data_IF_089529352651
#
_entry.id   IF_089529352651
#
_cell.length_a   1.000
_cell.length_b   1.000
_cell.length_c   1.000
_cell.angle_alpha   90.00
_cell.angle_beta   90.00
_cell.angle_gamma   90.00
#
_symmetry.space_group_name_H-M   'P 1'
#
loop_
_entity.id
_entity.type
_entity.pdbx_description
1 polymer ?
#
# COMPACT_ATOMS: atom_id res chain seq x y z
N UNK A 1 -38.37 -8.30 1.12
CA UNK A 1 -38.30 -7.00 0.41
C UNK A 1 -37.86 -6.08 1.45
N UNK A 2 -36.10 -5.95 1.45
CA UNK A 2 -35.86 -4.47 1.75
C UNK A 2 -35.23 -3.98 1.08
N UNK A 3 -35.77 -2.72 0.52
CA UNK A 3 -35.45 -1.83 -0.36
C UNK A 3 -33.93 -1.51 -0.74
N UNK A 4 -33.55 -2.76 -2.19
CA UNK A 4 -31.85 -2.10 -2.21
C UNK A 4 -32.43 -0.92 -3.40
N UNK A 5 -31.44 0.11 -2.92
CA UNK A 5 -31.73 1.18 -3.72
C UNK A 5 -32.43 2.46 -2.99
N UNK A 6 -32.38 2.86 -1.86
CA UNK A 6 -32.85 3.98 -1.46
C UNK A 6 -31.24 4.97 -1.75
N UNK A 7 -30.98 5.61 -2.92
CA UNK A 7 -30.85 6.40 -2.69
C UNK A 7 -30.26 7.43 -1.29
N UNK A 8 -28.56 7.56 -0.67
CA UNK A 8 -28.45 8.30 0.70
C UNK A 8 -28.89 9.48 0.45
N UNK A 9 -30.12 9.99 1.46
CA UNK A 9 -30.29 11.20 0.90
C UNK A 9 -28.62 12.16 1.34
N UNK A 10 -28.40 13.04 0.45
CA UNK A 10 -27.29 13.39 0.51
C UNK A 10 -28.10 14.43 1.89
N UNK A 11 -26.94 14.50 3.08
CA UNK A 11 -26.96 15.89 3.84
C UNK A 11 -25.94 16.58 4.43
N UNK A 12 -25.54 17.51 4.69
CA UNK A 12 -24.35 18.59 5.01
C UNK A 12 -23.99 18.30 6.24
N UNK A 13 -24.46 16.61 7.29
CA UNK A 13 -24.22 16.30 8.37
C UNK A 13 -22.92 15.29 7.52
N UNK A 14 -23.77 14.41 6.74
CA UNK A 14 -22.61 13.38 6.06
C UNK A 14 -21.80 13.40 5.62
N UNK A 15 -21.69 14.87 4.79
CA UNK A 15 -20.73 15.54 3.83
C UNK A 15 -19.10 16.29 4.95
N UNK A 16 -20.23 16.82 5.77
CA UNK A 16 -19.19 16.74 6.95
C UNK A 16 -18.22 16.29 7.71
N UNK A 17 -19.13 15.09 8.26
CA UNK A 17 -18.63 13.47 8.34
C UNK A 17 -17.25 13.34 7.69
N UNK A 18 -17.70 12.81 6.60
CA UNK A 18 -17.20 12.28 5.62
C UNK A 18 -15.23 13.20 5.27
N UNK A 19 -15.73 14.34 5.48
CA UNK A 19 -14.56 15.44 5.40
C UNK A 19 -13.47 15.55 6.35
N UNK A 20 -14.46 15.43 7.69
CA UNK A 20 -13.50 15.20 8.66
C UNK A 20 -13.13 14.11 9.03
N UNK A 21 -13.17 13.06 8.33
CA UNK A 21 -13.09 11.71 8.46
C UNK A 21 -11.41 11.41 7.60
N UNK A 22 -11.66 11.97 6.30
CA UNK A 22 -11.01 12.39 5.16
C UNK A 22 -9.28 13.14 5.78
N UNK A 23 -9.80 14.26 6.43
CA UNK A 23 -9.20 14.90 7.21
C UNK A 23 -8.21 14.37 8.00
N UNK A 24 -8.47 13.60 9.17
CA UNK A 24 -8.26 12.80 10.15
C UNK A 24 -6.93 11.60 9.08
N UNK A 25 -7.18 11.16 8.35
CA UNK A 25 -6.76 9.95 7.76
C UNK A 25 -5.18 11.06 7.22
N UNK A 26 -5.21 11.52 6.48
CA UNK A 26 -4.27 13.03 5.55
C UNK A 26 -3.11 13.26 6.61
N UNK A 27 -3.48 13.36 7.94
CA UNK A 27 -2.99 13.32 9.07
C UNK A 27 -1.75 12.28 9.79
N UNK A 28 -2.53 11.28 9.02
CA UNK A 28 -1.70 9.52 9.66
C UNK A 28 -0.68 9.55 8.94
N UNK A 29 0.27 9.24 9.14
CA UNK A 29 1.73 8.74 8.47
C UNK A 29 1.52 7.58 7.99
N UNK A 30 2.08 7.38 6.81
CA UNK A 30 2.06 6.43 5.82
C UNK A 30 2.96 4.93 6.85
N UNK A 31 2.34 3.65 6.30
CA UNK A 31 3.61 2.59 7.08
C UNK A 31 4.47 2.74 6.20
N UNK A 32 5.93 2.92 7.46
CA UNK A 32 7.22 2.42 7.14
C UNK A 32 7.44 1.08 6.30
N UNK A 33 6.69 0.19 6.05
CA UNK A 33 7.54 -1.11 6.51
C UNK A 33 6.45 -2.21 4.95
N UNK A 34 7.00 -3.24 4.40
CA UNK A 34 5.92 -4.03 4.29
C UNK A 34 5.53 -5.02 5.17
N UNK A 35 4.13 -5.38 5.34
CA UNK A 35 3.08 -5.62 6.15
C UNK A 35 3.14 -7.43 5.66
N UNK A 36 3.72 -8.20 7.42
CA UNK A 36 3.36 -9.30 7.18
C UNK A 36 2.04 -9.78 7.17
N UNK A 37 0.90 -9.04 6.98
CA UNK A 37 -0.59 -8.73 7.05
C UNK A 37 -0.78 -9.16 5.47
N UNK A 38 0.64 -8.54 4.37
CA UNK A 38 -0.15 -8.92 2.83
C UNK A 38 1.11 -9.66 2.59
N UNK A 39 2.19 -10.03 2.75
CA UNK A 39 2.92 -11.07 2.23
C UNK A 39 2.69 -11.92 1.62
N UNK A 40 1.20 -12.70 1.98
CA UNK A 40 0.94 -13.54 1.36
C UNK A 40 0.33 -13.02 -0.26
N UNK A 41 0.00 -11.91 -0.65
CA UNK A 41 -0.75 -11.39 -1.63
C UNK A 41 0.37 -11.95 -2.75
N UNK A 42 -0.84 -12.49 -3.60
CA UNK A 42 0.10 -13.26 -4.81
C UNK A 42 0.96 -12.39 -5.55
N UNK A 43 0.48 -11.22 -5.99
CA UNK A 43 1.47 -10.61 -6.92
C UNK A 43 2.38 -9.37 -6.40
N UNK A 44 3.07 -9.73 -6.05
CA UNK A 44 4.94 -8.88 -5.95
C UNK A 44 4.83 -7.59 -6.41
N UNK A 45 4.34 -7.55 -7.38
CA UNK A 45 4.56 -5.81 -7.97
C UNK A 45 3.44 -4.97 -7.02
N UNK A 46 2.66 -5.46 -6.93
CA UNK A 46 1.71 -4.80 -5.85
C UNK A 46 2.41 -4.23 -4.30
N UNK A 47 2.70 -5.21 -3.93
CA UNK A 47 3.61 -5.14 -3.12
C UNK A 47 5.18 -3.90 -3.02
N UNK A 48 6.04 -4.32 -3.95
CA UNK A 48 6.88 -3.72 -4.46
C UNK A 48 6.52 -2.14 -4.61
N UNK A 49 5.45 -1.69 -5.35
CA UNK A 49 4.78 -0.20 -5.42
C UNK A 49 4.17 -0.01 -3.92
N UNK A 50 3.77 -0.80 -2.96
CA UNK A 50 3.42 -0.13 -2.10
C UNK A 50 4.41 0.28 -0.89
N UNK A 51 5.14 -0.46 -1.02
CA UNK A 51 6.56 -0.29 0.26
C UNK A 51 7.12 0.66 -0.61
N UNK A 52 7.26 1.27 -1.67
CA UNK A 52 7.60 2.38 -2.64
C UNK A 52 6.77 3.46 -2.72
N UNK A 53 5.54 3.68 -1.92
CA UNK A 53 4.63 4.46 -1.70
C UNK A 53 3.91 4.85 -3.02
N UNK A 54 4.37 3.92 -3.91
CA UNK A 54 3.57 4.57 -5.70
C UNK A 54 2.63 4.21 -5.45
N UNK A 55 1.97 3.21 -5.03
CA UNK A 55 0.03 3.42 -5.21
C UNK A 55 -0.21 4.17 -4.68
N UNK A 56 -1.62 5.14 -4.44
CA UNK A 56 -2.27 6.38 -4.07
C UNK A 56 -2.80 5.81 -2.77
N UNK A 57 -3.33 6.72 -1.80
CA UNK A 57 -3.74 6.15 -0.75
C UNK A 57 -5.26 6.54 -1.02
N UNK A 58 -5.89 6.20 -2.33
CA UNK A 58 -7.08 6.76 -2.30
C UNK A 58 -8.41 5.66 -1.41
N UNK A 59 -8.58 5.96 -0.30
CA UNK A 59 -9.47 5.74 0.30
C UNK A 59 -11.17 6.75 0.22
N UNK A 60 -11.96 6.22 0.04
CA UNK A 60 -13.00 6.88 0.71
C UNK A 60 -13.53 6.68 1.94
N UNK A 61 -14.41 7.98 2.53
CA UNK A 61 -14.43 7.88 3.81
C UNK A 61 -15.37 6.90 4.36
N UNK A 62 -16.19 6.19 3.39
CA UNK A 62 -16.72 4.87 3.80
C UNK A 62 -15.98 3.61 4.11
N UNK A 63 -15.00 3.69 3.51
CA UNK A 63 -13.42 2.54 3.60
C UNK A 63 -13.07 2.26 5.06
N UNK A 64 -12.57 4.03 5.07
CA UNK A 64 -12.47 4.25 6.70
C UNK A 64 -13.11 4.16 7.82
N UNK A 65 -14.36 4.47 7.92
CA UNK A 65 -15.49 3.46 8.55
C UNK A 65 -15.19 2.22 8.62
N UNK A 66 -15.26 1.31 7.78
CA UNK A 66 -15.20 -0.26 7.60
C UNK A 66 -13.72 -0.66 8.59
N UNK A 67 -12.47 -0.11 7.92
CA UNK A 67 -11.60 -0.05 8.89
C UNK A 67 -12.01 -0.01 10.68
N UNK A 68 -12.66 0.91 10.83
CA UNK A 68 -12.52 1.49 12.29
C UNK A 68 -13.61 0.52 12.51
N UNK A 69 -14.54 -0.16 11.95
CA UNK A 69 -15.08 -0.95 12.29
C UNK A 69 -14.34 -2.00 12.62
N UNK A 70 -13.60 -2.64 11.55
CA UNK A 70 -12.98 -4.05 12.03
C UNK A 70 -12.07 -3.83 13.48
N UNK A 71 -11.64 -2.67 13.54
CA UNK A 71 -11.32 -2.59 15.08
C UNK A 71 -11.96 -2.80 16.69
N UNK A 72 -13.20 -2.69 16.00
CA UNK A 72 -14.21 -2.69 17.39
C UNK A 72 -14.76 -4.40 17.15
N UNK A 73 -15.19 -5.22 16.11
CA UNK A 73 -15.35 -6.23 15.88
C UNK A 73 -13.87 -7.10 16.42
N UNK A 74 -13.03 -6.74 16.56
CA UNK A 74 -11.69 -7.23 17.04
C UNK A 74 -11.80 -7.18 18.75
N UNK A 75 -11.63 -6.30 19.11
CA UNK A 75 -12.28 -5.90 20.51
C UNK A 75 -13.31 -7.11 20.79
N UNK A 76 -14.38 -6.64 20.43
CA UNK A 76 -15.78 -7.25 21.23
C UNK A 76 -15.65 -8.63 20.75
N UNK A 77 -14.66 -9.41 19.78
CA UNK A 77 -14.10 -10.85 19.66
C UNK A 77 -13.53 -11.24 20.52
N UNK A 78 -12.52 -10.41 21.54
CA UNK A 78 -11.89 -10.28 22.16
C UNK A 78 -12.30 -10.80 23.00
N UNK A 79 -13.28 -9.50 23.75
CA UNK A 79 -14.06 -9.80 24.85
C UNK A 79 -15.15 -10.90 25.16
N UNK A 80 -15.74 -11.55 23.69
CA UNK A 80 -16.49 -12.84 23.48
C UNK A 80 -15.62 -13.95 24.33
N UNK A 81 -14.18 -14.15 23.86
CA UNK A 81 -13.18 -15.32 23.80
C UNK A 81 -12.95 -14.98 24.97
N UNK A 82 -12.28 -13.79 25.85
CA UNK A 82 -12.36 -13.64 27.81
C UNK A 82 -13.44 -14.29 28.34
N UNK A 83 -14.59 -14.19 27.96
CA UNK A 83 -15.80 -15.58 28.55
C UNK A 83 -16.35 -16.81 28.31
N UNK A 84 -15.11 -17.23 27.88
CA UNK A 84 -14.24 -18.63 28.14
C UNK A 84 -14.18 -18.78 29.26
N UNK A 85 -14.61 -20.44 30.10
CA UNK A 85 -14.07 -20.54 31.32
C UNK A 85 -12.54 -21.26 31.05
N UNK A 86 -11.71 -20.62 32.06
CA UNK A 86 -10.30 -21.09 31.66
C UNK A 86 -9.31 -20.30 30.18
N UNK A 87 -9.84 -19.64 29.42
CA UNK A 87 -9.40 -18.41 28.28
C UNK A 87 -8.66 -17.82 29.36
N UNK A 88 -7.24 -17.63 29.06
CA UNK A 88 -6.22 -16.40 29.02
C UNK A 88 -5.72 -16.07 27.92
N UNK A 89 -6.04 -14.76 27.53
CA UNK A 89 -5.54 -14.04 26.67
C UNK A 89 -5.75 -12.96 26.84
N UNK A 90 -4.53 -12.37 25.97
CA UNK A 90 -3.57 -10.31 26.04
C UNK A 90 -3.63 -10.37 24.59
N UNK A 91 -4.27 -8.88 24.73
CA UNK A 91 -4.46 -8.08 23.04
C UNK A 91 -3.48 -6.83 23.71
N UNK A 92 -3.22 -6.09 22.56
CA UNK A 92 -2.40 -4.28 22.43
C UNK A 92 -2.88 -3.74 23.61
N UNK A 93 -4.69 -3.56 23.49
CA UNK A 93 -4.94 -3.09 24.68
C UNK A 93 -5.09 -3.76 26.00
N UNK A 94 -4.40 -4.56 26.66
CA UNK A 94 -3.44 -4.95 28.02
C UNK A 94 -2.06 -4.55 27.93
N UNK A 95 -1.65 -3.15 27.25
CA UNK A 95 -0.56 -2.95 26.76
C UNK A 95 0.83 -3.59 26.60
N UNK A 96 0.41 -4.87 26.28
CA UNK A 96 0.88 -5.89 25.65
C UNK A 96 1.47 -5.66 24.13
N UNK A 97 2.75 -5.22 23.77
CA UNK A 97 3.16 -5.53 22.43
C UNK A 97 3.47 -6.81 21.31
N UNK A 98 2.79 -7.08 20.79
CA UNK A 98 2.83 -8.10 19.82
C UNK A 98 3.24 -7.83 18.61
N UNK A 99 4.14 -7.17 18.02
CA UNK A 99 5.22 -6.44 17.00
C UNK A 99 6.57 -7.59 16.74
N UNK A 100 6.49 -7.33 15.51
CA UNK A 100 7.51 -8.27 14.67
C UNK A 100 8.41 -7.36 14.15
N UNK A 101 9.86 -6.99 14.31
CA UNK A 101 10.74 -6.62 12.92
C UNK A 101 11.33 -7.50 12.11
N UNK A 102 11.36 -7.32 11.15
CA UNK A 102 12.22 -8.36 10.13
C UNK A 102 13.18 -7.43 9.24
N UNK A 103 13.91 -8.06 8.66
CA UNK A 103 14.76 -7.10 7.82
C UNK A 103 15.32 -5.29 8.28
N UNK A 104 16.18 -5.42 9.35
CA UNK A 104 15.91 -4.01 9.67
C UNK A 104 14.62 -3.28 10.05
N UNK A 105 13.32 -4.02 10.53
CA UNK A 105 12.02 -3.50 10.35
C UNK A 105 11.37 -3.20 9.09
N UNK A 106 12.09 -3.31 8.05
CA UNK A 106 11.51 -3.16 6.87
C UNK A 106 10.52 -4.60 6.50
N UNK A 107 10.48 -5.20 6.77
CA UNK A 107 8.92 -6.13 7.25
C UNK A 107 8.35 -6.16 8.44
N UNK A 108 7.49 -5.92 8.59
CA UNK A 108 7.34 -5.73 10.34
C UNK A 108 5.58 -6.27 9.95
N UNK A 109 4.92 -6.46 11.26
CA UNK A 109 3.49 -6.85 11.79
C UNK A 109 3.13 -6.87 12.71
N UNK A 110 1.78 -6.90 13.32
CA UNK A 110 1.47 -7.16 14.95
C UNK A 110 0.39 -7.94 14.59
N UNK A 111 0.00 -9.38 15.40
CA UNK A 111 -0.91 -9.83 15.96
C UNK A 111 -1.74 -9.35 16.65
N UNK A 112 -3.44 -9.60 16.55
CA UNK A 112 -4.04 -9.27 17.24
C UNK A 112 -4.18 -9.55 18.58
N UNK A 113 -3.67 -10.65 19.41
CA UNK A 113 -3.00 -11.42 20.63
C UNK A 113 -2.37 -12.77 20.72
N UNK A 114 -2.30 -12.90 21.93
CA UNK A 114 -2.40 -14.12 22.20
C UNK A 114 -3.16 -15.31 22.77
N UNK A 115 -3.50 -16.34 22.77
CA UNK A 115 -4.57 -17.37 23.72
C UNK A 115 -4.23 -18.16 23.81
N UNK A 116 -4.64 -18.86 25.22
CA UNK A 116 -4.73 -20.31 26.12
C UNK A 116 -5.77 -20.61 26.85
N UNK A 117 -6.13 -21.85 26.53
CA UNK A 117 -6.73 -22.32 27.43
C UNK A 117 -8.39 -22.45 26.57
N UNK A 118 -7.61 -22.25 25.01
CA UNK A 118 -8.93 -22.65 24.07
C UNK A 118 -9.25 -24.43 24.29
N UNK A 119 -10.85 -24.71 24.49
CA UNK A 119 -11.47 -25.89 24.86
C UNK A 119 -10.40 -26.86 23.98
N UNK A 120 -10.22 -26.93 22.50
CA UNK A 120 -9.74 -28.02 22.15
C UNK A 120 -8.28 -28.42 22.09
N UNK A 121 -7.30 -26.98 22.68
CA UNK A 121 -5.92 -27.32 23.27
C UNK A 121 -5.82 -26.68 24.59
N UNK A 122 -6.49 -26.96 25.56
CA UNK A 122 -6.26 -25.86 27.05
C UNK A 122 -4.44 -25.31 27.43
N UNK A 123 -3.82 -25.86 27.23
CA UNK A 123 -2.56 -26.38 27.71
C UNK A 123 -1.62 -25.31 26.53
N UNK A 124 -1.88 -24.82 25.30
CA UNK A 124 -1.61 -24.54 24.47
C UNK A 124 -1.95 -23.35 23.84
N UNK A 125 0.04 -22.54 23.70
CA UNK A 125 -0.31 -21.17 23.14
C UNK A 125 -0.91 -21.40 22.01
N UNK A 126 -1.75 -20.21 21.46
CA UNK A 126 -2.19 -19.47 20.21
C UNK A 126 -1.93 -18.16 19.75
N UNK A 127 -1.54 -18.06 18.45
CA UNK A 127 -1.82 -16.61 17.67
C UNK A 127 -2.87 -16.29 17.79
N UNK A 128 -3.75 -15.13 18.08
CA UNK A 128 -4.92 -15.00 17.61
C UNK A 128 -5.04 -13.79 16.37
N UNK A 129 -5.67 -14.28 15.54
CA UNK A 129 -5.71 -13.05 15.26
C UNK A 129 -7.24 -13.23 14.41
N UNK A 130 -8.01 -11.95 14.14
CA UNK A 130 -9.78 -11.93 13.93
C UNK A 130 -9.61 -10.99 12.81
N UNK A 131 -10.19 -11.46 11.93
CA UNK A 131 -11.39 -11.14 10.44
C UNK A 131 -12.59 -10.83 11.12
N UNK A 132 -12.98 -9.66 9.70
CA UNK A 132 -14.58 -9.38 9.96
C UNK A 132 -14.78 -9.50 8.58
N UNK A 133 -15.89 -10.34 7.72
CA UNK A 133 -16.56 -10.82 7.02
C UNK A 133 -17.94 -10.31 6.69
N UNK A 134 -18.35 -9.84 5.56
CA UNK A 134 -19.89 -9.64 5.11
C UNK A 134 -20.63 -10.90 4.62
N UNK A 135 -21.44 -11.28 4.84
CA UNK A 135 -22.00 -12.61 4.54
C UNK A 135 -21.95 -13.08 3.19
N UNK A 136 -21.72 -12.38 2.25
CA UNK A 136 -21.31 -12.73 0.75
C UNK A 136 -19.74 -13.64 0.90
N UNK A 137 -18.95 -12.94 1.88
CA UNK A 137 -17.64 -13.44 2.05
C UNK A 137 -17.51 -14.66 3.19
N UNK A 138 -18.52 -14.64 4.01
CA UNK A 138 -18.68 -15.69 5.07
C UNK A 138 -19.37 -16.98 4.94
N UNK A 139 -20.24 -16.47 3.71
CA UNK A 139 -21.04 -17.83 2.96
C UNK A 139 -19.48 -18.86 2.40
N UNK A 140 -18.95 -17.65 1.33
CA UNK A 140 -17.45 -19.02 0.76
C UNK A 140 -16.56 -19.05 1.67
N UNK A 141 -16.02 -18.53 3.32
CA UNK A 141 -15.45 -18.94 3.83
C UNK A 141 -15.63 -20.57 4.69
N UNK A 142 -17.39 -20.22 5.13
CA UNK A 142 -18.24 -21.77 5.61
C UNK A 142 -18.04 -23.07 4.47
N UNK A 143 -18.13 -22.46 2.99
CA UNK A 143 -18.11 -23.44 1.72
C UNK A 143 -16.63 -24.12 1.77
N UNK A 144 -15.67 -23.15 2.04
CA UNK A 144 -14.48 -23.37 2.07
C UNK A 144 -14.02 -24.48 3.04
N UNK A 145 -14.77 -24.40 3.94
CA UNK A 145 -14.39 -25.22 5.38
C UNK A 145 -12.87 -24.51 5.93
N UNK A 146 -12.27 -23.65 5.47
CA UNK A 146 -10.76 -23.32 6.19
C UNK A 146 -10.58 -22.02 5.85
N UNK A 147 -9.24 -21.30 6.49
CA UNK A 147 -8.97 -20.31 6.16
C UNK A 147 -8.02 -20.07 4.86
N UNK A 148 -7.18 -21.76 5.12
CA UNK A 148 -6.23 -21.64 4.04
C UNK A 148 -6.99 -21.80 2.78
N UNK A 149 -7.38 -22.32 2.58
CA UNK A 149 -8.57 -22.45 1.33
C UNK A 149 -9.65 -20.83 1.42
N UNK A 150 -9.78 -20.67 2.03
CA UNK A 150 -10.93 -19.54 1.81
C UNK A 150 -9.94 -17.78 0.82
N UNK A 151 -8.65 -17.75 1.69
CA UNK A 151 -7.82 -16.50 1.85
C UNK A 151 -6.13 -17.34 2.02
N UNK A 152 -5.53 -17.46 1.27
CA UNK A 152 -4.21 -17.72 1.41
C UNK A 152 -3.44 -16.58 2.17
N UNK A 153 -3.72 -15.66 1.83
CA UNK A 153 -3.17 -14.36 2.23
C UNK A 153 -3.48 -13.92 3.93
N UNK A 154 -4.61 -14.36 4.11
CA UNK A 154 -4.67 -14.84 5.74
C UNK A 154 -4.44 -15.82 6.64
N UNK A 155 -4.01 -17.00 5.54
CA UNK A 155 -3.57 -18.33 6.01
C UNK A 155 -2.04 -17.74 6.17
N UNK A 156 -1.33 -17.16 5.25
CA UNK A 156 -0.01 -16.73 5.24
C UNK A 156 0.03 -15.94 6.41
N UNK A 157 -0.63 -15.09 6.54
CA UNK A 157 -0.58 -13.72 7.60
C UNK A 157 -0.16 -14.55 8.64
N UNK A 158 -1.35 -15.21 9.07
CA UNK A 158 -1.11 -16.56 10.66
C UNK A 158 0.52 -16.98 10.44
N UNK A 159 1.00 -17.69 9.49
CA UNK A 159 2.03 -18.59 9.20
C UNK A 159 2.92 -17.49 9.95
N UNK A 160 3.15 -16.63 9.20
CA UNK A 160 4.30 -15.65 9.74
C UNK A 160 4.04 -14.86 11.00
N UNK A 161 3.47 -14.70 11.86
CA UNK A 161 2.79 -14.71 13.10
C UNK A 161 3.12 -15.66 13.84
N UNK A 162 3.00 -16.44 13.98
CA UNK A 162 3.18 -18.48 14.76
C UNK A 162 4.55 -18.22 14.34
N UNK A 163 5.38 -18.09 13.19
CA UNK A 163 6.86 -18.22 13.00
C UNK A 163 8.06 -17.38 13.46
N UNK A 164 7.26 -15.71 13.46
CA UNK A 164 8.12 -15.05 14.10
C UNK A 164 7.37 -14.66 15.75
N UNK A 165 6.93 -15.58 16.41
CA UNK A 165 6.31 -15.73 17.96
C UNK A 165 6.83 -16.81 18.63
N UNK A 166 7.03 -17.59 17.29
CA UNK A 166 7.84 -19.41 18.04
C UNK A 166 6.71 -20.30 18.43
N UNK A 167 5.30 -19.73 18.24
CA UNK A 167 4.24 -20.21 18.72
C UNK A 167 3.81 -21.20 17.49
N UNK A 168 3.70 -23.04 17.63
CA UNK A 168 3.34 -23.38 16.84
C UNK A 168 1.79 -23.97 16.36
N UNK A 169 0.71 -22.81 17.14
CA UNK A 169 -0.65 -22.98 16.47
C UNK A 169 -1.50 -21.63 16.53
N UNK A 170 -2.27 -21.47 15.73
CA UNK A 170 -3.02 -20.10 15.67
C UNK A 170 -4.98 -20.28 15.83
N UNK A 171 -5.41 -19.66 16.58
CA UNK A 171 -6.63 -19.56 16.57
C UNK A 171 -7.33 -18.44 15.85
N UNK A 172 -7.28 -18.51 14.69
CA UNK A 172 -8.14 -17.86 13.47
C UNK A 172 -9.80 -17.40 13.69
N UNK A 173 -10.25 -16.60 13.84
CA UNK A 173 -11.69 -15.92 14.28
C UNK A 173 -12.19 -15.10 12.96
N UNK A 174 -13.47 -15.27 12.46
CA UNK A 174 -13.61 -14.76 11.17
C UNK A 174 -15.39 -14.15 11.76
N UNK A 175 -15.75 -12.61 11.82
CA UNK A 175 -16.75 -12.24 12.28
C UNK A 175 -17.59 -11.90 11.08
N UNK A 176 -18.86 -12.13 11.01
CA UNK A 176 -19.79 -12.23 10.29
C UNK A 176 -20.51 -10.77 10.32
N UNK A 177 -20.14 -9.72 9.73
CA UNK A 177 -21.03 -8.10 10.18
C UNK A 177 -22.35 -8.31 9.91
N UNK A 178 -23.08 -9.11 9.13
CA UNK A 178 -24.31 -9.03 9.02
C UNK A 178 -25.83 -9.78 9.58
N UNK A 179 -24.69 -11.13 10.35
CA UNK A 179 -25.40 -12.04 11.01
C UNK A 179 -24.74 -11.94 12.49
N UNK A 180 -23.92 -11.59 13.19
CA UNK A 180 -22.86 -11.69 14.15
C UNK A 180 -22.74 -13.45 14.50
N UNK A 181 -22.89 -14.18 13.38
CA UNK A 181 -22.08 -15.65 13.59
C UNK A 181 -20.56 -15.44 13.10
N UNK A 182 -19.86 -16.22 14.00
CA UNK A 182 -17.96 -16.31 14.06
C UNK A 182 -18.05 -17.85 13.75
N UNK A 183 -16.76 -18.07 12.76
CA UNK A 183 -16.28 -18.69 12.28
C UNK A 183 -14.97 -18.67 12.70
N UNK A 184 -14.67 -20.15 13.69
CA UNK A 184 -13.55 -20.24 14.31
C UNK A 184 -12.70 -21.65 13.62
N UNK A 185 -11.35 -21.07 13.42
CA UNK A 185 -9.90 -22.77 13.21
C UNK A 185 -8.79 -22.92 13.94
N UNK A 186 -8.19 -23.51 14.07
CA UNK A 186 -7.08 -23.50 14.80
C UNK A 186 -6.26 -24.24 13.98
N UNK A 187 -5.15 -23.57 13.31
CA UNK A 187 -4.00 -23.45 12.67
C UNK A 187 -2.81 -24.09 13.22
N UNK A 188 -2.39 -25.18 12.37
CA UNK A 188 -0.91 -25.38 12.61
C UNK A 188 0.18 -24.74 12.26
N UNK A 189 1.49 -24.51 12.61
CA UNK A 189 2.66 -23.86 11.77
C UNK A 189 3.09 -24.77 10.56
N UNK A 190 3.08 -24.16 9.17
CA UNK A 190 3.53 -24.58 8.29
C UNK A 190 5.60 -23.99 8.50
N UNK A 191 6.17 -25.19 8.88
CA UNK A 191 7.49 -23.93 8.91
C UNK A 191 8.47 -24.01 7.78
N UNK A 192 7.82 -24.07 6.26
CA UNK A 192 8.49 -23.66 5.84
C UNK A 192 7.78 -22.67 5.10
N UNK A 193 6.88 -21.93 5.48
CA UNK A 193 6.69 -20.78 5.32
C UNK A 193 7.11 -19.57 5.74
N UNK A 194 7.15 -19.66 6.53
CA UNK A 194 8.14 -18.70 7.66
C UNK A 194 9.15 -17.77 6.54
N UNK A 195 10.51 -18.62 6.52
CA UNK A 195 11.28 -18.87 6.24
C UNK A 195 11.97 -18.36 4.20
N UNK A 196 10.29 -18.75 3.71
CA UNK A 196 9.92 -18.47 2.31
C UNK A 196 9.33 -16.88 2.61
N UNK A 197 8.37 -16.55 3.58
CA UNK A 197 8.37 -15.44 3.69
C UNK A 197 9.09 -14.49 3.69
N UNK A 198 10.07 -14.75 4.56
CA UNK A 198 11.25 -13.98 5.01
C UNK A 198 12.45 -13.14 3.80
N UNK A 199 12.37 -14.68 2.68
CA UNK A 199 13.52 -14.44 1.68
C UNK A 199 12.20 -13.68 0.61
N UNK A 200 11.04 -13.81 0.61
CA UNK A 200 10.17 -13.00 -0.41
C UNK A 200 10.12 -11.61 -0.22
N UNK A 201 10.24 -11.19 1.13
CA UNK A 201 9.98 -10.28 1.18
C UNK A 201 11.29 -9.13 1.26
N UNK A 202 12.70 -9.93 1.76
CA UNK A 202 13.74 -9.24 1.28
C UNK A 202 14.10 -8.75 -0.36
N UNK A 203 13.79 -9.96 -1.19
CA UNK A 203 13.64 -10.09 -2.59
C UNK A 203 12.55 -8.61 -3.18
N UNK A 204 11.68 -8.79 -1.99
CA UNK A 204 10.66 -7.26 -2.65
C UNK A 204 11.70 -5.96 -2.31
N UNK A 205 12.03 -6.13 -1.71
CA UNK A 205 12.14 -4.71 -0.39
C UNK A 205 13.66 -4.04 -1.23
N UNK A 206 14.52 -5.42 -1.62
CA UNK A 206 15.47 -4.54 -2.30
C UNK A 206 15.52 -4.81 -3.60
N UNK A 207 14.35 -4.75 -4.42
CA UNK A 207 14.30 -4.99 -5.75
C UNK A 207 14.21 -3.63 -6.30
N UNK A 208 15.02 -2.88 -7.18
CA UNK A 208 15.35 -1.68 -7.84
C UNK A 208 14.19 -1.89 -9.33
N UNK A 209 13.90 -2.96 -9.70
CA UNK A 209 12.78 -3.22 -10.72
C UNK A 209 11.52 -4.27 -9.87
N UNK A 210 10.41 -3.33 -10.62
CA UNK A 210 9.17 -3.84 -10.08
C UNK A 210 9.36 -5.43 -10.62
N UNK A 211 8.95 -6.64 -9.56
CA UNK A 211 8.32 -7.84 -9.76
C UNK A 211 7.53 -7.77 -11.20
N UNK A 212 7.76 -9.03 -12.05
CA UNK A 212 6.27 -9.19 -12.41
C UNK A 212 5.41 -9.52 -12.26
N UNK A 213 4.34 -8.92 -13.05
CA UNK A 213 2.90 -8.93 -12.74
C UNK A 213 2.44 -10.77 -13.02
N UNK A 214 1.57 -11.18 -11.80
CA UNK A 214 1.06 -12.37 -12.18
C UNK A 214 -0.48 -12.32 -12.68
N UNK A 215 -0.58 -11.25 -13.12
CA UNK A 215 -1.97 -10.75 -14.15
C UNK A 215 -1.53 -10.70 -15.02
N UNK A 216 -2.18 -11.32 -16.50
CA UNK A 216 -2.11 -11.58 -17.60
C UNK A 216 -2.10 -10.79 -18.69
N UNK A 217 -3.15 -9.94 -18.20
CA UNK A 217 -3.39 -8.44 -18.63
C UNK A 217 -4.58 -7.57 -18.11
N UNK A 218 -4.47 -6.45 -18.36
CA UNK A 218 -5.55 -5.75 -17.83
C UNK A 218 -7.03 -5.68 -17.29
N UNK A 219 -7.87 -6.84 -17.98
CA UNK A 219 -8.66 -7.02 -18.00
C UNK A 219 -9.13 -8.30 -16.66
N UNK A 220 -7.74 -8.95 -15.89
CA UNK A 220 -7.78 -9.84 -14.76
C UNK A 220 -8.57 -9.22 -13.88
N UNK A 221 -9.71 -9.93 -13.34
CA UNK A 221 -10.73 -9.73 -12.56
C UNK A 221 -10.10 -9.53 -11.13
N UNK A 222 -9.35 -9.22 -10.57
CA UNK A 222 -8.53 -8.63 -9.31
C UNK A 222 -8.27 -7.16 -9.55
N UNK A 223 -8.54 -6.87 -11.22
CA UNK A 223 -7.31 -5.26 -11.23
C UNK A 223 -8.44 -4.56 -11.06
N UNK A 224 -9.86 -4.73 -11.01
CA UNK A 224 -11.55 -3.59 -10.20
C UNK A 224 -10.96 -3.65 -8.92
N UNK A 225 -10.49 -4.21 -8.17
CA UNK A 225 -9.69 -4.35 -6.88
C UNK A 225 -8.87 -3.09 -6.75
N UNK A 226 -8.42 -2.07 -7.69
CA UNK A 226 -7.74 -0.81 -7.79
C UNK A 226 -8.64 0.12 -8.57
N UNK A 227 -8.38 1.57 -8.21
CA UNK A 227 -8.56 2.62 -8.74
C UNK A 227 -8.24 2.69 -10.26
N UNK A 228 -8.55 3.21 -10.91
CA UNK A 228 -8.28 3.90 -11.99
C UNK A 228 -6.69 4.50 -12.20
N UNK A 229 -6.70 5.22 -10.96
CA UNK A 229 -5.20 5.71 -11.25
C UNK A 229 -4.11 4.49 -10.27
N UNK A 230 -4.55 3.89 -9.74
CA UNK A 230 -3.38 2.63 -9.36
C UNK A 230 -3.57 2.01 -10.48
N UNK A 231 -4.51 1.56 -11.17
CA UNK A 231 -4.50 0.53 -12.43
C UNK A 231 -3.43 1.36 -13.54
N UNK A 232 -3.43 2.38 -13.68
CA UNK A 232 -2.14 3.51 -14.47
C UNK A 232 -0.82 2.98 -13.82
N UNK A 233 -1.11 3.68 -12.82
CA UNK A 233 0.23 3.15 -12.14
C UNK A 233 1.08 1.73 -12.37
N UNK A 234 -0.14 1.17 -12.24
CA UNK A 234 0.60 -0.49 -12.07
C UNK A 234 0.85 -1.15 -13.17
N UNK A 235 0.54 -0.17 -14.52
CA UNK A 235 0.84 -0.43 -15.65
C UNK A 235 2.10 -0.11 -16.36
N UNK A 236 2.47 0.88 -15.99
CA UNK A 236 3.02 1.97 -16.35
C UNK A 236 2.92 3.14 -16.76
N UNK A 237 1.78 3.55 -17.12
CA UNK A 237 1.03 4.23 -18.15
C UNK A 237 0.73 5.81 -16.99
N UNK A 238 1.03 5.71 -16.35
CA UNK A 238 1.33 6.97 -15.53
C UNK A 238 2.64 6.92 -14.07
N UNK A 239 3.20 8.30 -13.72
CA UNK A 239 3.92 7.58 -12.83
C UNK A 239 2.93 8.48 -11.36
N UNK A 240 3.47 7.78 -10.31
CA UNK A 240 3.46 7.74 -8.56
C UNK A 240 3.60 9.55 -8.53
N UNK A 241 3.14 10.25 -7.53
CA UNK A 241 4.04 11.22 -6.84
C UNK A 241 4.99 10.75 -6.68
N UNK A 242 6.23 11.79 -6.74
CA UNK A 242 7.80 11.50 -6.43
C UNK A 242 7.50 11.90 -4.88
N UNK A 243 8.82 10.58 -4.45
CA UNK A 243 9.30 10.71 -3.13
C UNK A 243 10.52 9.97 -2.74
N UNK A 244 10.67 10.14 -1.72
CA UNK A 244 12.27 9.46 -1.61
C UNK A 244 12.08 7.49 -2.00
N UNK A 245 11.56 7.34 -1.74
CA UNK A 245 11.13 5.11 -1.79
C UNK A 245 11.24 4.95 -3.61
N UNK A 246 10.89 6.42 -4.28
CA UNK A 246 10.74 5.97 -5.93
C UNK A 246 11.56 6.94 -6.51
N UNK A 247 12.80 7.14 -5.74
CA UNK A 247 14.24 7.51 -6.02
C UNK A 247 15.10 6.59 -6.04
N UNK A 248 16.02 6.54 -7.68
CA UNK A 248 17.09 6.09 -7.57
C UNK A 248 18.31 6.39 -6.69
N UNK A 249 18.52 7.26 -5.63
CA UNK A 249 19.22 7.25 -4.85
C UNK A 249 19.51 6.79 -3.42
N UNK A 250 17.84 6.61 -3.60
CA UNK A 250 17.91 5.80 -2.12
C UNK A 250 17.21 4.39 -1.87
N UNK A 251 18.22 3.77 -0.64
CA UNK A 251 17.66 2.52 -0.79
C UNK A 251 17.74 1.49 1.00
N UNK A 252 16.54 1.10 1.02
CA UNK A 252 16.80 0.38 2.20
C UNK A 252 18.00 -0.04 3.12
N UNK A 253 18.23 0.16 4.67
CA UNK A 253 19.23 -0.40 5.14
C UNK A 253 18.19 -1.34 6.01
N UNK A 254 18.59 -2.87 5.33
CA UNK A 254 18.62 -4.00 6.32
C UNK A 254 19.03 -4.51 7.55
N UNK A 255 20.35 -3.39 7.76
CA UNK A 255 21.05 -3.92 8.87
C UNK A 255 20.95 -3.18 10.05
N UNK A 256 19.90 -2.23 10.02
CA UNK A 256 19.71 -1.15 10.95
C UNK A 256 18.11 -1.15 11.21
N UNK A 257 18.07 -1.58 12.24
CA UNK A 257 16.90 -1.17 12.85
C UNK A 257 15.86 0.16 12.81
N UNK A 258 14.64 0.27 12.69
CA UNK A 258 13.89 1.62 12.60
C UNK A 258 13.20 1.72 11.20
N UNK A 259 13.53 0.46 10.02
CA UNK A 259 13.02 0.69 8.70
C UNK A 259 13.69 1.99 7.92
N UNK A 260 14.94 1.90 8.69
CA UNK A 260 15.85 2.96 7.99
C UNK A 260 16.01 3.22 6.02
N UNK A 261 15.50 4.20 5.99
CA UNK A 261 16.37 4.08 4.46
C UNK A 261 17.46 5.37 4.07
N UNK A 262 18.29 5.16 3.06
CA UNK A 262 19.47 5.66 3.15
C UNK A 262 19.31 6.96 2.00
N UNK A 263 19.91 7.59 1.39
CA UNK A 263 20.10 8.61 0.45
C UNK A 263 21.62 8.56 0.03
N UNK A 264 21.82 8.29 -0.95
CA UNK A 264 23.58 7.98 -1.38
C UNK A 264 23.46 9.58 -2.16
N UNK A 265 22.61 10.29 -2.77
CA UNK A 265 23.22 11.25 -3.30
C UNK A 265 23.31 12.38 -1.77
N UNK A 266 22.95 12.61 -1.04
CA UNK A 266 22.70 13.30 0.39
C UNK A 266 23.60 12.94 1.39
N UNK A 267 24.30 11.62 0.82
CA UNK A 267 24.97 10.41 2.65
C UNK A 267 24.32 11.04 3.52
N UNK A 268 23.22 10.56 3.77
CA UNK A 268 22.55 10.78 4.85
C UNK A 268 20.92 9.14 4.63
N UNK A 269 20.42 9.14 6.23
CA UNK A 269 19.64 8.33 6.44
C UNK A 269 18.48 9.68 6.36
N UNK A 270 17.24 8.84 6.12
CA UNK A 270 15.94 9.54 5.65
C UNK A 270 15.15 9.53 6.95
N UNK A 271 14.50 10.43 7.61
CA UNK A 271 13.52 10.58 8.28
C UNK A 271 12.17 9.92 7.57
N UNK A 272 11.39 9.34 8.20
CA UNK A 272 9.95 8.99 7.29
C UNK A 272 9.13 10.51 7.01
N UNK A 273 9.26 11.66 6.97
CA UNK A 273 9.11 12.75 6.90
C UNK A 273 9.63 13.00 5.54
N UNK A 274 11.21 12.62 5.43
CA UNK A 274 11.83 13.36 4.65
C UNK A 274 11.78 12.19 3.10
N UNK A 275 11.16 11.25 3.53
CA UNK A 275 10.91 10.14 2.49
C UNK A 275 9.55 10.37 2.16
N UNK A 276 8.64 10.28 2.17
CA UNK A 276 7.20 11.22 1.83
C UNK A 276 7.37 12.37 0.60
N UNK A 277 8.15 13.31 1.55
CA UNK A 277 8.42 14.73 0.67
C UNK A 277 8.84 14.74 -0.27
N UNK A 278 10.13 13.81 -0.49
CA UNK A 278 10.88 13.87 -1.74
C UNK A 278 11.92 14.88 -1.49
N UNK A 279 12.62 15.37 -2.31
CA UNK A 279 14.12 16.60 -2.32
C UNK A 279 13.67 17.11 -3.78
N UNK A 280 14.50 18.51 -4.46
CA UNK A 280 14.83 19.07 -5.62
C UNK A 280 15.35 17.92 -6.53
N UNK A 281 16.70 17.25 -5.59
CA UNK A 281 17.29 16.33 -6.67
C UNK A 281 17.39 14.35 -6.49
N UNK A 282 15.46 14.41 -6.85
CA UNK A 282 14.69 13.57 -7.13
C UNK A 282 15.25 12.95 -8.46
N UNK A 283 15.36 12.06 -8.68
CA UNK A 283 15.49 11.01 -10.22
C UNK A 283 15.08 10.14 -10.04
N UNK A 284 14.16 9.46 -10.61
CA UNK A 284 13.22 8.20 -10.74
C UNK A 284 14.18 7.52 -11.17
N UNK A 285 13.68 6.14 -10.11
CA UNK A 285 14.72 4.87 -10.19
C UNK A 285 14.02 4.73 -11.72
N UNK A 286 14.78 4.33 -12.19
CA UNK A 286 14.85 4.38 -14.19
C UNK A 286 13.56 2.78 -14.27
N UNK A 287 13.32 2.05 -13.99
CA UNK A 287 12.00 0.81 -13.89
C UNK A 287 10.80 1.74 -13.81
N UNK A 288 10.38 2.81 -13.35
CA UNK A 288 9.37 3.61 -13.22
C UNK A 288 9.04 4.26 -15.05
N UNK A 289 10.36 4.35 -15.04
CA UNK A 289 10.09 5.35 -16.77
C UNK A 289 9.78 4.19 -17.88
N UNK A 290 8.55 4.36 -18.40
CA UNK A 290 8.30 3.31 -19.82
C UNK A 290 9.21 3.65 -21.28
N UNK A 291 10.41 3.53 -20.65
CA UNK A 291 11.95 4.04 -21.51
C UNK A 291 12.90 3.75 -21.63
N UNK A 292 13.64 3.07 -22.42
CA UNK A 292 15.07 2.99 -22.55
C UNK A 292 15.88 3.59 -22.08
N UNK A 293 16.70 3.68 -21.36
CA UNK A 293 18.11 4.17 -20.56
C UNK A 293 18.81 4.15 -21.98
N UNK A 294 19.20 5.56 -22.38
CA UNK A 294 19.88 5.64 -23.02
C UNK A 294 21.67 6.23 -22.34
N UNK A 295 21.40 6.94 -21.25
CA UNK A 295 22.58 7.44 -20.45
C UNK A 295 22.21 7.75 -18.92
N UNK A 296 23.21 7.28 -17.72
CA UNK A 296 23.05 7.55 -16.94
C UNK A 296 23.90 7.74 -15.71
N UNK A 297 23.80 9.30 -15.81
CA UNK A 297 25.17 10.18 -14.66
C UNK A 297 24.58 10.29 -13.87
N UNK A 298 25.80 10.52 -12.51
CA UNK A 298 25.36 11.46 -11.19
C UNK A 298 24.43 11.98 -11.26
N UNK A 299 23.97 13.19 -12.03
CA UNK A 299 22.76 13.94 -11.39
C UNK A 299 21.33 13.87 -12.35
N UNK A 300 21.97 13.08 -13.80
CA UNK A 300 20.69 13.08 -14.65
C UNK A 300 20.87 11.74 -14.81
N UNK A 301 19.46 11.04 -15.92
CA UNK A 301 18.94 10.34 -16.59
C UNK A 301 18.13 10.25 -18.15
N UNK A 302 18.75 10.22 -19.23
CA UNK A 302 18.50 10.74 -20.52
C UNK A 302 17.29 9.09 -21.25
N UNK A 303 16.33 9.02 -21.16
CA UNK A 303 15.24 8.12 -21.38
C UNK A 303 14.83 7.91 -23.02
N UNK A 304 14.87 7.31 -23.41
CA UNK A 304 13.95 6.87 -25.00
C UNK A 304 12.78 6.22 -24.52
N UNK A 305 11.89 6.93 -25.44
CA UNK A 305 10.38 6.16 -25.32
C UNK A 305 10.31 5.42 -26.72
N UNK A 306 9.49 4.21 -26.45
CA UNK A 306 8.76 3.37 -27.35
C UNK A 306 8.75 4.07 -28.94
N UNK A 307 8.03 5.45 -29.10
CA UNK A 307 7.60 6.20 -30.33
C UNK A 307 9.00 6.97 -30.58
N UNK A 308 9.81 6.61 -29.76
CA UNK A 308 11.79 7.28 -30.05
C UNK A 308 11.61 9.07 -29.41
N UNK A 309 10.81 9.06 -29.11
CA UNK A 309 10.79 10.54 -28.18
C UNK A 309 12.11 10.14 -26.97
N UNK A 310 12.86 11.39 -26.81
CA UNK A 310 13.67 11.41 -25.73
C UNK A 310 13.93 12.50 -25.34
N UNK A 311 14.24 12.25 -23.57
CA UNK A 311 14.29 13.46 -22.57
C UNK A 311 15.23 12.79 -21.19
N UNK A 312 15.57 14.31 -20.57
CA UNK A 312 16.34 13.40 -19.58
C UNK A 312 15.23 14.24 -17.80
N UNK A 313 15.58 13.11 -17.27
CA UNK A 313 14.95 13.23 -15.54
C UNK A 313 16.18 14.14 -15.00
N UNK A 314 16.12 15.54 -14.71
CA UNK A 314 17.31 15.98 -13.89
C UNK A 314 16.45 16.50 -12.42
N UNK A 315 17.15 17.14 -11.86
CA UNK A 315 16.80 17.61 -10.74
C UNK A 315 16.35 18.98 -10.60
N UNK A 316 14.93 19.64 -9.84
CA UNK A 316 14.56 20.59 -10.17
C UNK A 316 14.87 21.84 -10.36
N UNK A 317 15.58 22.47 -10.26
CA UNK A 317 16.60 23.26 -10.10
C UNK A 317 17.29 23.63 -12.11
N UNK A 318 17.08 22.19 -12.77
CA UNK A 318 18.34 22.46 -13.51
C UNK A 318 17.24 22.19 -14.37
N UNK A 319 15.53 21.67 -14.65
CA UNK A 319 14.77 21.70 -15.08
C UNK A 319 14.01 23.34 -15.92
N UNK A 320 14.62 24.22 -15.76
CA UNK A 320 14.30 25.68 -15.48
C UNK A 320 15.20 26.22 -16.84
N UNK A 321 16.29 25.57 -17.49
CA UNK A 321 17.34 25.33 -18.38
C UNK A 321 16.42 25.50 -19.90
N UNK A 322 16.24 26.19 -20.70
CA UNK A 322 16.41 26.64 -21.91
C UNK A 322 16.99 25.54 -22.95
N UNK A 323 17.01 24.17 -22.44
CA UNK A 323 17.15 23.04 -23.07
C UNK A 323 16.04 22.26 -23.55
N UNK A 324 15.61 21.71 -24.53
CA UNK A 324 14.50 21.49 -25.44
C UNK A 324 14.65 19.88 -24.22
N UNK A 325 13.70 19.30 -23.74
CA UNK A 325 13.09 18.00 -23.51
C UNK A 325 14.07 17.40 -21.80
N UNK A 326 13.92 18.42 -21.38
CA UNK A 326 14.77 17.92 -19.72
C UNK A 326 13.26 18.68 -18.79
N UNK A 327 13.24 17.86 -17.41
CA UNK A 327 11.90 17.76 -17.05
C UNK A 327 12.45 17.05 -15.83
N UNK A 328 12.00 18.00 -14.50
CA UNK A 328 12.09 17.39 -13.00
C UNK A 328 11.35 16.32 -12.97
N UNK A 329 11.46 15.74 -11.88
CA UNK A 329 10.83 14.16 -11.22
C UNK A 329 9.09 14.92 -11.18
N UNK A 330 8.78 15.88 -10.54
CA UNK A 330 7.61 16.31 -10.82
C UNK A 330 6.90 16.99 -12.06
N UNK A 331 7.96 17.54 -12.87
CA UNK A 331 7.31 17.67 -13.97
C UNK A 331 6.63 16.09 -15.21
N UNK A 332 7.70 15.16 -14.88
CA UNK A 332 7.44 14.24 -15.27
C UNK A 332 5.90 13.50 -14.78
N UNK A 333 5.80 13.16 -13.64
CA UNK A 333 4.69 12.67 -12.64
C UNK A 333 3.33 13.53 -13.35
N UNK A 334 3.32 14.86 -13.37
CA UNK A 334 2.63 15.87 -14.29
C UNK A 334 2.16 15.03 -14.89
N UNK A 335 3.31 15.25 -16.30
CA UNK A 335 2.69 15.09 -17.81
C UNK A 335 3.11 13.89 -18.07
N UNK A 336 2.52 12.40 -17.14
CA UNK A 336 2.12 11.27 -17.14
C UNK A 336 0.84 10.95 -16.86
N UNK A 337 0.28 11.93 -16.15
CA UNK A 337 -1.29 12.14 -16.65
C UNK A 337 -1.99 12.11 -17.97
N UNK A 338 -1.22 12.34 -18.33
CA UNK A 338 -1.83 12.50 -20.25
C UNK A 338 -1.13 11.37 -21.09
N UNK A 339 -0.97 10.29 -21.21
CA UNK A 339 -0.61 9.19 -21.61
C UNK A 339 0.67 8.64 -21.52
N UNK A 340 2.00 9.67 -21.40
CA UNK A 340 3.45 9.80 -21.86
C UNK A 340 3.46 9.55 -23.03
N UNK A 341 2.82 9.62 -23.70
CA UNK A 341 2.44 10.40 -25.32
C UNK A 341 3.65 11.83 -26.13
N UNK A 342 4.27 11.53 -26.80
CA UNK A 342 5.21 12.68 -27.32
C UNK A 342 4.02 13.84 -27.82
N UNK A 343 2.98 14.25 -28.59
CA UNK A 343 1.90 14.76 -28.44
C UNK A 343 1.68 15.49 -27.10
N UNK A 344 1.25 14.54 -26.28
CA UNK A 344 1.50 15.56 -24.93
C UNK A 344 2.32 16.21 -24.59
N UNK A 345 3.48 15.87 -24.20
CA UNK A 345 4.75 16.11 -24.01
C UNK A 345 5.18 17.45 -24.70
N UNK A 346 4.81 17.82 -25.50
CA UNK A 346 4.86 19.25 -26.64
C UNK A 346 3.62 19.72 -26.11
N UNK A 347 2.76 19.43 -26.04
CA UNK A 347 1.50 20.24 -26.30
C UNK A 347 1.40 20.76 -24.72
N UNK A 348 1.80 20.23 -23.82
CA UNK A 348 1.83 20.70 -22.12
C UNK A 348 2.97 21.79 -22.05
N UNK A 349 4.03 21.23 -22.71
CA UNK A 349 5.51 22.70 -22.86
C UNK A 349 5.05 24.05 -23.23
N UNK A 350 4.28 23.89 -24.62
CA UNK A 350 3.54 24.99 -25.40
C UNK A 350 3.00 25.50 -24.70
N UNK A 351 2.20 25.06 -24.00
CA UNK A 351 1.11 25.86 -22.25
C UNK A 351 1.69 26.37 -21.53
N UNK A 352 2.74 26.06 -21.09
CA UNK A 352 3.54 26.08 -19.87
C UNK A 352 4.45 27.22 -19.71
N UNK A 353 4.77 27.35 -21.39
CA UNK A 353 5.80 28.29 -21.87
C UNK A 353 4.82 29.53 -22.33
N UNK A 354 3.28 29.34 -22.89
CA UNK A 354 2.69 30.39 -23.32
C UNK A 354 3.13 31.85 -22.08
N UNK A 355 2.58 33.02 -22.50
CA UNK A 355 2.63 34.06 -21.27
C UNK A 355 1.55 34.35 -20.94
N UNK A 356 1.09 34.50 -19.69
CA UNK A 356 0.14 34.47 -18.90
C UNK A 356 -1.07 35.32 -19.48
N UNK A 357 -1.95 35.20 -20.10
CA UNK A 357 -2.95 36.02 -20.56
C UNK A 357 -3.38 36.35 -19.71
N UNK A 358 -3.25 37.68 -19.87
CA UNK A 358 -3.51 38.51 -18.02
C UNK A 358 -4.80 38.70 -18.40
N UNK A 359 -4.96 39.40 -17.49
CA UNK A 359 -6.87 39.68 -17.21
C UNK A 359 -7.37 40.02 -18.39
N UNK A 360 -8.58 39.34 -19.21
CA UNK A 360 -9.16 40.07 -20.01
C UNK A 360 -10.09 40.90 -19.34
N UNK A 361 -9.37 42.46 -19.78
CA UNK A 361 -10.05 43.77 -19.97
C UNK A 361 -11.47 43.88 -20.03
N UNK A 362 -12.47 44.22 -19.48
CA UNK A 362 -13.97 43.92 -19.86
C UNK A 362 -14.62 44.67 -20.96
N UNK A 363 -14.31 45.11 -21.84
CA UNK A 363 -14.28 45.91 -23.22
C UNK A 363 -14.12 45.20 -24.22
N UNK A 364 -14.22 43.81 -24.25
CA UNK A 364 -14.83 43.00 -26.10
C UNK A 364 -16.22 42.43 -25.70
N UNK A 365 -16.80 42.82 -25.01
CA UNK A 365 -17.74 42.47 -25.74
C UNK A 365 -19.38 43.21 -26.34
N UNK A 366 -19.74 42.87 -27.75
CA UNK A 366 -20.24 43.56 -28.52
C UNK A 366 -21.55 43.23 -28.03
N UNK A 367 -22.57 44.24 -28.16
CA UNK A 367 -24.04 44.09 -27.55
C UNK A 367 -24.97 42.69 -28.00
#
# INVERSE_FOLDING_TARGET
MIAENADLVENATLTALDQATLSARAEEKRRGHLGMSQIGHEDARTLWLRFRWSLPDDFSAKLLRVFRMGHVVESETAALLRRIPGVEMHTDADGSQFSFHELGGHFSGSMDGCIRGVPEAPSTWHVWECKSAKKAGFRELLKAGSIAKWNETYWVQAQCYMGASGMSRALFTVYNKDSSEIFAERLRIDKTIWPAMIARAERIITADEPPESVWPNREFYKVRFMSERQQAIYWGDQLPEPNCRNCRFASPLLNQEGAVWSCRKHRSSLSLERQQKGCPNHNWLPAFIPGKVLEAHADFVTYKLPDGFSFSNVEDDAAASDSHHVYSSWDLAHLSQWDFKKETFENAMAAMTAPAKGPIRSEEIPF
#
